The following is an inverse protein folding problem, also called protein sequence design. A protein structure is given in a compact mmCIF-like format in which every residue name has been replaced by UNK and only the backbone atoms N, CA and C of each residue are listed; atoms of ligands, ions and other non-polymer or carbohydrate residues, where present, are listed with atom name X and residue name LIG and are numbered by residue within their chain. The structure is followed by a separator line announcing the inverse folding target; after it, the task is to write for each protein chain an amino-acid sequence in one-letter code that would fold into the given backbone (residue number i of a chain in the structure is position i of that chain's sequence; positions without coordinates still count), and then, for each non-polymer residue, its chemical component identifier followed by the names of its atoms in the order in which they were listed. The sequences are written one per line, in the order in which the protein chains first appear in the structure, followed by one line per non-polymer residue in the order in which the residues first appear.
data_IF_056945401101
#
_entry.id   IF_056945401101
#
_cell.length_a   1.000
_cell.length_b   1.000
_cell.length_c   1.000
_cell.angle_alpha   90.00
_cell.angle_beta   90.00
_cell.angle_gamma   90.00
#
_symmetry.space_group_name_H-M   'P 1'
#
loop_
_entity.id
_entity.type
_entity.pdbx_description
1 polymer ?
#
# COMPACT_ATOMS: atom_id res chain seq x y z
N UNK A 1 -1.02 -0.36 -15.52
CA UNK A 1 -1.20 -1.06 -14.58
C UNK A 1 -1.21 -2.62 -14.11
N UNK A 2 -0.62 -3.47 -13.54
CA UNK A 2 -0.92 -4.80 -13.29
C UNK A 2 -2.70 -5.11 -12.94
N UNK A 3 -2.73 -4.51 -11.31
CA UNK A 3 -4.14 -4.45 -11.00
C UNK A 3 -4.98 -3.85 -11.98
N UNK A 4 -5.31 -2.76 -12.66
CA UNK A 4 -5.91 -2.27 -13.55
C UNK A 4 -6.41 -2.86 -14.46
N UNK A 5 -5.58 -3.97 -15.53
CA UNK A 5 -5.42 -5.25 -16.37
C UNK A 5 -6.71 -6.33 -15.82
N UNK A 6 -6.76 -6.16 -14.52
CA UNK A 6 -7.57 -7.10 -13.87
C UNK A 6 -9.11 -6.69 -13.55
N UNK A 7 -9.06 -5.49 -12.69
CA UNK A 7 -10.22 -4.89 -11.93
C UNK A 7 -10.01 -3.37 -12.38
N UNK A 8 -11.13 -2.90 -12.55
CA UNK A 8 -10.82 -1.64 -12.53
C UNK A 8 -11.36 -0.54 -11.53
N UNK A 9 -12.27 -1.17 -10.59
CA UNK A 9 -12.55 -0.68 -9.49
C UNK A 9 -11.29 0.07 -8.78
N UNK A 10 -10.57 -0.85 -8.05
CA UNK A 10 -9.76 -0.25 -6.99
C UNK A 10 -9.35 1.40 -8.10
N UNK A 11 -8.68 1.19 -9.41
CA UNK A 11 -8.27 2.61 -10.40
C UNK A 11 -9.20 3.74 -9.55
N UNK A 12 -10.67 3.07 -9.96
CA UNK A 12 -11.72 3.94 -10.24
C UNK A 12 -11.94 4.75 -8.61
N UNK A 13 -11.95 3.93 -7.62
CA UNK A 13 -11.85 4.19 -6.12
C UNK A 13 -10.42 5.41 -5.67
N UNK A 14 -9.71 4.81 -6.22
CA UNK A 14 -8.37 5.49 -5.68
C UNK A 14 -8.17 7.21 -7.03
N UNK A 15 -8.89 7.15 -7.90
CA UNK A 15 -8.87 8.58 -8.75
C UNK A 15 -10.04 9.38 -8.03
N UNK A 16 -10.95 8.71 -7.43
CA UNK A 16 -11.96 9.45 -6.87
C UNK A 16 -11.59 9.71 -5.77
N UNK A 17 -10.84 9.15 -5.02
CA UNK A 17 -10.30 9.66 -3.46
C UNK A 17 -9.27 10.48 -3.53
N UNK A 18 -8.18 10.73 -4.59
CA UNK A 18 -7.29 11.97 -5.04
C UNK A 18 -8.64 13.09 -5.41
N UNK A 19 -9.57 12.70 -6.33
CA UNK A 19 -10.07 14.04 -6.55
C UNK A 19 -10.89 14.49 -5.60
N UNK A 20 -11.20 14.70 -4.83
CA UNK A 20 -11.81 14.80 -3.80
C UNK A 20 -11.09 15.05 -2.62
N UNK A 21 -9.65 14.87 -2.68
CA UNK A 21 -8.47 15.00 -1.62
C UNK A 21 -8.54 16.47 -0.63
N UNK A 22 -9.48 17.38 -0.75
CA UNK A 22 -10.07 18.50 0.19
C UNK A 22 -10.85 18.58 0.90
N UNK A 23 -11.55 17.10 1.00
CA UNK A 23 -12.83 16.87 1.71
C UNK A 23 -12.75 15.50 2.40
N UNK A 24 -11.84 14.87 2.15
CA UNK A 24 -11.33 13.39 2.76
C UNK A 24 -10.25 13.18 3.05
N UNK A 25 -9.75 11.98 3.45
CA UNK A 25 -8.86 11.69 3.98
C UNK A 25 -7.57 11.10 3.04
N UNK A 26 -7.19 11.61 1.97
CA UNK A 26 -6.24 11.74 0.87
C UNK A 26 -5.01 11.95 1.51
N UNK A 27 -4.13 11.01 2.20
CA UNK A 27 -2.79 11.79 2.93
C UNK A 27 -1.97 10.72 2.78
N UNK A 28 -0.67 11.09 3.35
CA UNK A 28 0.03 10.49 3.38
C UNK A 28 -0.40 9.42 4.48
N UNK A 29 0.57 7.86 4.48
CA UNK A 29 -0.21 7.23 5.94
C UNK A 29 -1.18 6.66 5.41
N UNK A 30 -2.04 6.93 5.33
CA UNK A 30 -3.86 6.26 4.85
C UNK A 30 -3.71 5.23 3.79
N UNK A 31 -4.99 4.18 4.03
CA UNK A 31 -5.12 3.27 2.92
C UNK A 31 -6.65 3.53 2.85
N UNK A 32 -6.92 2.88 1.54
CA UNK A 32 -8.28 2.26 0.66
C UNK A 32 -8.34 1.08 0.87
N UNK A 33 -9.47 0.56 0.76
CA UNK A 33 -9.45 -1.05 1.06
C UNK A 33 -10.75 -0.78 0.19
N UNK A 34 -10.70 -1.19 -0.87
CA UNK A 34 -11.31 -2.06 -1.98
C UNK A 34 -11.66 -3.61 -2.38
N UNK A 35 -13.21 -3.43 -2.18
CA UNK A 35 -13.33 -4.74 -2.94
C UNK A 35 -13.38 -5.20 -4.42
N UNK A 36 -12.64 -5.81 -4.62
CA UNK A 36 -12.34 -6.43 -6.11
C UNK A 36 -13.20 -7.73 -6.24
N UNK A 37 -12.86 -8.65 -5.69
CA UNK A 37 -14.00 -9.98 -5.78
C UNK A 37 -14.34 -10.53 -4.61
N UNK A 38 -15.16 -11.37 -4.03
CA UNK A 38 -15.72 -11.75 -2.92
C UNK A 38 -14.85 -11.92 -1.61
N UNK A 39 -13.37 -12.78 -2.23
CA UNK A 39 -13.05 -12.64 -0.83
C UNK A 39 -11.38 -12.18 -1.11
N UNK A 40 -11.38 -10.96 -2.45
CA UNK A 40 -9.98 -10.45 -2.50
C UNK A 40 -10.17 -8.99 -2.30
N UNK A 41 -9.45 -8.13 -2.03
CA UNK A 41 -9.72 -6.90 -1.31
C UNK A 41 -8.06 -6.17 -1.65
N UNK A 42 -8.43 -4.97 -2.46
CA UNK A 42 -7.05 -4.27 -2.76
C UNK A 42 -6.75 -3.10 -1.64
N UNK A 43 -5.83 -2.77 -0.99
CA UNK A 43 -5.38 -1.89 -0.35
C UNK A 43 -4.41 -0.89 -1.26
N UNK A 44 -4.98 0.48 -1.58
CA UNK A 44 -4.34 1.20 -2.31
C UNK A 44 -3.57 2.12 -0.93
N UNK A 45 -2.32 2.48 -0.86
CA UNK A 45 -1.96 2.57 0.12
C UNK A 45 -0.84 4.39 -0.29
N UNK A 46 -0.97 5.18 0.71
CA UNK A 46 -0.40 6.65 0.14
C UNK A 46 1.19 6.35 1.33
N UNK A 47 2.02 5.77 0.26
CA UNK A 47 3.43 5.40 0.93
C UNK A 47 4.62 6.37 0.46
N UNK A 48 3.66 7.29 -1.01
CA UNK A 48 5.20 7.92 -1.78
C UNK A 48 4.70 9.37 -2.02
N UNK A 49 5.27 10.58 -1.91
CA UNK A 49 5.20 11.47 -2.15
C UNK A 49 5.72 11.56 -3.32
N UNK A 50 4.67 11.98 -4.53
CA UNK A 50 5.41 12.37 -5.76
C UNK A 50 5.30 11.19 -6.84
N UNK A 51 6.60 10.76 -8.12
CA UNK A 51 5.99 9.55 -9.20
C UNK A 51 7.56 9.43 -9.04
N UNK A 52 8.45 10.78 -9.33
CA UNK A 52 10.21 10.21 -9.65
C UNK A 52 10.77 11.41 -8.37
N UNK A 53 12.09 10.42 -8.29
CA UNK A 53 13.24 11.10 -7.73
C UNK A 53 13.30 12.45 -8.24
N UNK A 54 13.39 13.41 -7.54
CA UNK A 54 13.21 15.26 -7.74
C UNK A 54 14.73 15.75 -6.67
N UNK A 55 14.77 16.80 -6.65
CA UNK A 55 15.22 17.49 -5.88
C UNK A 55 14.90 17.24 -3.99
N UNK A 56 13.84 16.67 -4.01
CA UNK A 56 13.25 16.70 -2.46
C UNK A 56 13.71 14.83 -2.04
N UNK A 57 14.43 13.91 -3.22
CA UNK A 57 15.24 12.86 -2.58
C UNK A 57 13.68 11.69 -3.27
N UNK A 58 14.10 10.68 -2.56
CA UNK A 58 13.60 9.15 -3.45
C UNK A 58 12.06 9.22 -3.37
N UNK A 59 10.96 9.25 -3.91
CA UNK A 59 9.38 9.60 -3.64
C UNK A 59 8.62 8.56 -2.24
N UNK A 60 9.36 7.67 -1.54
CA UNK A 60 9.24 6.76 -0.56
C UNK A 60 9.20 7.69 0.21
N UNK A 61 8.48 7.19 1.39
CA UNK A 61 8.59 8.08 2.65
C UNK A 61 8.10 6.51 3.63
N UNK A 62 9.25 6.03 4.40
CA UNK A 62 9.11 5.11 4.87
C UNK A 62 8.20 5.15 6.14
N UNK A 63 8.39 6.38 6.99
CA UNK A 63 6.94 6.07 8.17
C UNK A 63 5.84 6.04 7.43
N UNK A 64 5.66 6.87 6.04
CA UNK A 64 4.02 6.67 5.69
C UNK A 64 3.68 5.52 5.51
N UNK A 65 4.99 4.50 4.59
CA UNK A 65 4.50 2.86 4.35
C UNK A 65 4.40 2.65 5.83
N UNK A 66 4.77 3.22 6.98
CA UNK A 66 4.13 2.26 8.43
C UNK A 66 3.02 2.12 8.81
N UNK A 67 3.13 3.43 8.63
CA UNK A 67 1.28 3.96 9.06
C UNK A 67 0.26 3.08 8.24
N UNK A 68 0.65 3.01 6.51
CA UNK A 68 -0.55 2.27 5.80
C UNK A 68 -0.26 0.80 6.62
N UNK A 69 1.13 0.44 6.77
CA UNK A 69 0.73 -1.32 7.26
C UNK A 69 0.15 -1.26 8.45
N UNK A 70 -0.02 -0.49 9.25
CA UNK A 70 -0.35 -1.11 11.17
C UNK A 70 -1.96 -0.82 10.62
N UNK A 71 -2.51 0.18 9.43
CA UNK A 71 -3.72 0.38 9.16
C UNK A 71 -4.26 -0.56 8.79
N UNK A 72 -3.34 -1.32 7.57
CA UNK A 72 -3.79 -2.75 6.88
C UNK A 72 -4.16 -3.84 8.26
N UNK A 73 -3.02 -3.94 9.25
CA UNK A 73 -3.25 -5.03 10.12
C UNK A 73 -4.58 -5.31 10.72
N UNK A 74 -5.39 -3.78 11.06
CA UNK A 74 -6.49 -3.60 11.52
C UNK A 74 -7.53 -4.20 10.32
N UNK A 75 -7.28 -4.11 9.35
CA UNK A 75 -8.19 -4.65 7.96
C UNK A 75 -8.03 -5.79 8.02
N UNK A 76 -6.91 -6.17 7.70
CA UNK A 76 -6.37 -7.61 8.04
C UNK A 76 -6.98 -8.68 8.49
N UNK A 77 -7.04 -8.00 10.27
CA UNK A 77 -7.52 -8.76 11.26
C UNK A 77 -9.21 -9.11 11.19
N UNK A 78 -9.69 -8.05 11.09
CA UNK A 78 -11.25 -7.59 10.34
C UNK A 78 -11.74 -8.63 9.53
N UNK A 79 -10.90 -8.51 8.42
CA UNK A 79 -11.45 -9.74 7.71
C UNK A 79 -10.50 -11.05 7.45
N UNK A 80 -10.28 -11.48 8.41
CA UNK A 80 -9.66 -12.86 9.00
C UNK A 80 -9.00 -13.23 7.17
N UNK A 81 -7.65 -12.51 6.78
CA UNK A 81 -7.26 -11.95 5.28
C UNK A 81 -5.42 -12.61 5.55
N UNK A 82 -5.19 -13.37 5.00
CA UNK A 82 -3.76 -12.43 4.31
C UNK A 82 -3.45 -11.56 3.31
N UNK A 83 -2.36 -11.36 3.83
CA UNK A 83 -1.64 -10.42 2.68
C UNK A 83 -0.56 -10.79 1.69
N UNK A 84 -0.88 -10.39 0.98
CA UNK A 84 -0.29 -10.34 -0.77
C UNK A 84 -0.12 -8.59 -1.13
N UNK A 85 1.68 -8.99 -1.87
CA UNK A 85 2.13 -7.78 -2.23
C UNK A 85 3.57 -7.68 -3.18
N UNK A 86 3.61 -7.43 -4.15
CA UNK A 86 4.94 -7.39 -4.79
C UNK A 86 5.85 -6.72 -3.80
N UNK A 87 7.39 -6.64 -4.32
CA UNK A 87 8.38 -5.61 -3.70
C UNK A 87 7.44 -4.45 -3.91
N UNK A 88 7.38 -3.84 -2.93
CA UNK A 88 6.90 -2.23 -2.55
C UNK A 88 8.06 -1.52 -2.50
N UNK A 89 7.62 -0.87 -2.72
CA UNK A 89 9.03 0.57 -2.21
C UNK A 89 10.45 0.28 -3.29
N UNK A 90 10.63 -0.90 -3.97
CA UNK A 90 11.42 -1.26 -4.87
C UNK A 90 11.07 -0.51 -5.92
N UNK A 91 12.04 -0.47 -7.34
CA UNK A 91 11.97 0.18 -8.36
C UNK A 91 11.76 1.60 -8.63
N UNK A 92 11.23 2.02 -9.58
CA UNK A 92 11.49 3.79 -9.56
C UNK A 92 11.13 4.55 -8.49
N UNK A 93 11.19 4.20 -7.40
CA UNK A 93 10.88 4.98 -6.06
C UNK A 93 12.73 4.99 -5.22
N UNK A 94 13.39 3.97 -6.00
CA UNK A 94 14.91 4.23 -5.24
C UNK A 94 14.80 3.57 -3.66
N UNK A 95 13.83 2.44 -3.22
CA UNK A 95 13.90 2.44 -2.24
C UNK A 95 14.61 0.76 -1.52
N UNK A 96 15.18 1.56 -0.97
CA UNK A 96 15.68 -0.06 -0.70
C UNK A 96 15.37 -0.83 0.08
N UNK A 97 15.09 -2.29 -0.16
CA UNK A 97 14.34 -3.66 0.13
C UNK A 97 14.15 -3.40 1.24
N UNK A 98 15.96 -3.58 1.93
CA UNK A 98 16.57 -3.81 3.13
C UNK A 98 16.16 -2.67 4.35
N UNK A 99 15.14 -1.44 3.89
CA UNK A 99 14.35 -0.41 4.64
C UNK A 99 13.02 -0.86 4.79
N UNK A 100 12.29 -1.54 4.00
CA UNK A 100 10.75 -2.05 3.65
C UNK A 100 10.86 -3.49 4.88
N UNK A 101 11.68 -4.23 4.00
CA UNK A 101 11.11 -5.40 5.03
C UNK A 101 10.89 -5.48 6.40
N UNK A 102 12.23 -4.63 7.22
CA UNK A 102 12.00 -4.60 8.41
C UNK A 102 10.79 -4.12 9.28
N UNK A 103 10.21 -3.55 8.21
CA UNK A 103 8.70 -2.52 8.82
C UNK A 103 7.92 -3.66 8.30
N UNK A 104 7.99 -4.28 7.57
CA UNK A 104 6.63 -5.81 7.25
C UNK A 104 6.73 -6.26 8.05
N UNK A 105 8.32 -7.02 8.66
CA UNK A 105 8.01 -7.68 9.41
C UNK A 105 7.79 -7.23 11.07
N UNK A 106 7.74 -5.84 11.61
CA UNK A 106 7.72 -5.24 12.19
C UNK A 106 5.81 -5.05 12.60
N UNK A 107 5.36 -4.93 11.61
CA UNK A 107 4.16 -4.19 11.08
C UNK A 107 2.79 -5.54 10.90
N UNK A 108 3.53 -6.67 10.22
CA UNK A 108 2.42 -7.53 10.05
C UNK A 108 2.70 -8.71 10.54
N UNK A 109 3.98 -9.36 10.18
CA UNK A 109 4.10 -10.64 10.62
C UNK A 109 4.50 -10.88 12.02
N UNK A 110 4.94 -9.86 13.10
CA UNK A 110 4.82 -10.33 14.51
C UNK A 110 3.66 -10.13 15.20
N UNK A 111 2.37 -9.27 14.20
CA UNK A 111 1.39 -9.50 14.47
C UNK A 111 0.68 -10.82 14.16
N UNK A 112 1.06 -11.40 13.51
CA UNK A 112 0.71 -12.88 13.29
C UNK A 112 -0.14 -12.83 11.64
N UNK A 113 -0.02 -11.79 10.96
CA UNK A 113 -0.65 -11.50 9.49
C UNK A 113 0.57 -12.48 8.71
N UNK A 114 -0.54 -13.60 8.05
CA UNK A 114 0.40 -14.14 7.11
C UNK A 114 0.94 -13.44 5.32
N UNK A 115 1.81 -13.31 5.38
CA UNK A 115 2.40 -12.08 4.11
C UNK A 115 3.17 -13.32 3.02
N UNK A 116 2.94 -12.77 1.99
CA UNK A 116 3.33 -13.23 0.61
C UNK A 116 3.93 -12.42 0.05
N UNK A 117 5.09 -12.62 -0.35
CA UNK A 117 5.84 -11.80 -1.29
C UNK A 117 5.85 -11.90 -2.61
N UNK A 118 5.50 -11.39 -3.85
CA UNK A 118 5.83 -11.61 -4.90
C UNK A 118 7.28 -11.04 -6.05
N UNK A 119 8.22 -11.77 -6.43
CA UNK A 119 8.68 -11.15 -7.49
C UNK A 119 8.61 -11.57 -8.74
N UNK A 120 9.10 -10.95 -9.75
CA UNK A 120 8.71 -10.98 -11.15
C UNK A 120 9.25 -10.24 -12.49
#
# INVERSE_FOLDING_TARGET
MAISKRWKEPEAAYRSWHRNRAKNDFALGNIQIVQAEQYIYIANMLGQQGMRTGSNGVPIRFEAVRECLEKLVLEAERLNASVHMPRIGCGLAGGKWDRVEPIIKETLIDKGIQVTIYDF
#
